data_IF_619554037697
#
_entry.id   IF_619554037697
#
_cell.length_a   1.000
_cell.length_b   1.000
_cell.length_c   1.000
_cell.angle_alpha   90.00
_cell.angle_beta   90.00
_cell.angle_gamma   90.00
#
_symmetry.space_group_name_H-M   'P 1'
#
loop_
_entity.id
_entity.type
_entity.pdbx_description
1 polymer ?
#
# COMPACT_ATOMS: atom_id res chain seq x y z
N UNK A 1 -29.05 2.80 -0.26
CA UNK A 1 -28.13 3.45 -1.47
C UNK A 1 -27.92 4.96 -0.83
N UNK A 2 -26.53 5.02 -0.58
CA UNK A 2 -26.38 5.68 0.53
C UNK A 2 -26.11 7.28 -0.93
N UNK A 3 -26.26 8.77 -0.60
CA UNK A 3 -25.77 9.80 -1.28
C UNK A 3 -24.74 10.45 -1.25
N UNK A 4 -23.70 10.14 -2.60
CA UNK A 4 -22.21 10.64 -2.49
C UNK A 4 -20.92 10.09 -1.77
N UNK A 5 -20.70 8.65 -2.84
CA UNK A 5 -19.68 8.46 -2.46
C UNK A 5 -18.82 9.23 -3.83
N UNK A 6 -17.87 10.34 -3.16
CA UNK A 6 -16.82 10.83 -3.99
C UNK A 6 -15.80 10.01 -3.99
N UNK A 7 -15.76 9.77 -5.54
CA UNK A 7 -14.98 8.99 -6.55
C UNK A 7 -13.31 9.07 -6.02
N UNK A 8 -12.78 8.41 -4.92
CA UNK A 8 -11.55 8.86 -4.68
C UNK A 8 -10.64 8.71 -5.51
N UNK A 9 -9.75 9.82 -5.69
CA UNK A 9 -9.10 9.67 -7.28
C UNK A 9 -7.36 9.07 -6.00
N UNK A 10 -7.39 7.55 -6.75
CA UNK A 10 -6.53 6.32 -6.20
C UNK A 10 -5.49 6.06 -7.22
N UNK A 11 -4.57 5.62 -7.78
CA UNK A 11 -3.11 5.58 -7.92
C UNK A 11 -2.83 4.39 -8.10
N UNK A 12 -2.25 3.83 -9.14
CA UNK A 12 -2.20 2.57 -9.15
C UNK A 12 -0.27 2.49 -8.40
N UNK A 13 -0.41 1.62 -7.61
CA UNK A 13 1.50 1.48 -6.72
C UNK A 13 2.18 1.57 -7.75
N UNK A 14 2.45 0.91 -8.75
CA UNK A 14 3.22 0.03 -9.85
C UNK A 14 3.40 1.03 -10.53
N UNK A 15 2.73 1.95 -11.16
CA UNK A 15 3.24 2.81 -11.98
C UNK A 15 2.69 4.27 -12.12
N UNK A 16 2.28 4.77 -11.10
CA UNK A 16 1.88 5.77 -10.60
C UNK A 16 0.77 6.84 -11.03
N UNK A 17 0.17 6.00 -12.32
CA UNK A 17 -1.41 6.59 -13.10
C UNK A 17 -2.60 6.44 -12.27
N UNK A 18 -3.23 7.52 -12.28
CA UNK A 18 -4.74 7.73 -11.76
C UNK A 18 -5.73 6.56 -11.97
N UNK A 19 -6.71 6.66 -11.69
CA UNK A 19 -8.09 5.84 -11.95
C UNK A 19 -8.48 6.25 -13.49
N UNK A 20 -8.30 7.79 -13.59
CA UNK A 20 -8.74 8.30 -14.96
C UNK A 20 -7.88 7.95 -15.96
N UNK A 21 -6.48 7.68 -15.75
CA UNK A 21 -5.87 7.51 -16.84
C UNK A 21 -5.39 6.16 -17.34
N UNK A 22 -6.23 5.12 -16.58
CA UNK A 22 -5.90 3.54 -17.43
C UNK A 22 -7.28 3.03 -17.21
N UNK A 23 -7.82 1.99 -17.92
CA UNK A 23 -8.86 1.08 -18.16
C UNK A 23 -9.81 0.70 -17.02
N UNK A 24 -8.70 0.35 -16.03
CA UNK A 24 -9.20 -0.75 -14.62
C UNK A 24 -8.69 -0.39 -13.69
N UNK A 25 -8.50 -0.35 -12.68
CA UNK A 25 -7.87 -0.16 -11.18
C UNK A 25 -8.37 -0.96 -10.44
N UNK A 26 -7.64 -2.18 -10.19
CA UNK A 26 -8.09 -2.66 -8.80
C UNK A 26 -7.41 -2.05 -7.09
N UNK A 27 -8.49 -1.75 -6.30
CA UNK A 27 -8.21 -1.08 -4.69
C UNK A 27 -8.28 -2.78 -4.44
N UNK A 28 -7.12 -2.21 -3.46
CA UNK A 28 -7.08 -2.86 -1.92
C UNK A 28 -6.68 -1.92 -0.71
N UNK A 29 -6.59 -2.62 0.21
CA UNK A 29 -6.15 -2.08 1.78
C UNK A 29 -4.60 -1.16 1.02
N UNK A 30 -4.43 -0.20 1.08
CA UNK A 30 -2.86 0.54 1.21
C UNK A 30 -1.99 0.22 -0.16
N UNK A 31 -2.96 -0.69 -0.89
CA UNK A 31 -2.24 -0.91 -2.67
C UNK A 31 -3.38 -1.29 -3.78
N UNK A 32 -2.82 -0.70 -4.67
CA UNK A 32 -3.77 -0.64 -5.89
C UNK A 32 -2.71 -0.99 -7.41
N UNK A 33 -3.71 -1.95 -8.47
CA UNK A 33 -2.95 -2.54 -9.17
C UNK A 33 -3.85 -2.02 -10.30
N UNK A 34 -3.44 -1.37 -11.82
CA UNK A 34 -3.66 -0.97 -13.19
C UNK A 34 -3.72 -1.85 -14.07
N UNK A 35 -4.72 -2.42 -14.80
CA UNK A 35 -4.78 -3.36 -15.90
C UNK A 35 -3.59 -3.37 -16.77
N UNK A 36 -2.97 -2.19 -17.06
CA UNK A 36 -1.47 -2.33 -17.64
C UNK A 36 -0.36 -3.16 -16.45
N UNK A 37 -0.09 -2.75 -15.07
CA UNK A 37 0.55 -3.30 -14.46
C UNK A 37 0.40 -4.54 -14.33
N UNK A 38 -0.78 -5.32 -13.83
CA UNK A 38 -1.31 -6.82 -14.48
C UNK A 38 -0.60 -7.40 -15.61
N UNK A 39 -1.28 -7.12 -16.52
CA UNK A 39 -0.31 -7.35 -17.89
C UNK A 39 1.16 -7.68 -17.82
N UNK A 40 1.95 -6.49 -17.12
CA UNK A 40 3.28 -6.39 -17.25
C UNK A 40 3.75 -7.72 -16.27
N UNK A 41 3.29 -7.44 -15.40
CA UNK A 41 3.17 -8.68 -13.98
C UNK A 41 3.04 -10.24 -14.25
N UNK A 42 2.25 -10.41 -14.97
CA UNK A 42 1.68 -11.63 -16.05
C UNK A 42 3.34 -12.13 -17.07
N UNK A 43 3.34 -10.78 -18.06
CA UNK A 43 4.28 -11.58 -18.68
C UNK A 43 5.69 -11.82 -17.93
N UNK A 44 5.90 -11.22 -17.17
CA UNK A 44 7.35 -11.61 -16.22
C UNK A 44 6.98 -12.46 -15.66
N UNK A 45 5.82 -13.02 -15.00
CA UNK A 45 5.83 -14.55 -14.32
C UNK A 45 5.66 -15.77 -15.24
N UNK A 46 5.27 -15.42 -16.52
CA UNK A 46 5.47 -16.44 -17.82
C UNK A 46 6.77 -16.44 -18.11
N UNK A 47 7.47 -15.76 -18.26
CA UNK A 47 9.11 -15.88 -18.73
C UNK A 47 9.79 -16.28 -17.80
N UNK A 48 9.98 -16.75 -16.09
CA UNK A 48 10.49 -16.80 -15.46
C UNK A 48 9.76 -18.18 -14.76
N UNK A 49 8.82 -18.82 -15.84
CA UNK A 49 8.40 -19.74 -14.66
C UNK A 49 8.64 -21.40 -14.65
N UNK A 50 9.89 -21.37 -15.55
CA UNK A 50 10.55 -22.56 -15.55
C UNK A 50 12.13 -22.36 -14.84
N UNK A 51 12.26 -20.95 -14.46
CA UNK A 51 13.86 -20.51 -14.39
C UNK A 51 14.13 -20.72 -12.73
N UNK A 52 15.32 -21.09 -12.89
CA UNK A 52 15.28 -21.27 -11.11
C UNK A 52 15.31 -19.81 -10.44
N UNK A 53 14.17 -19.81 -9.44
CA UNK A 53 13.75 -18.09 -8.52
C UNK A 53 14.89 -18.02 -7.64
N UNK A 54 15.90 -17.64 -8.86
CA UNK A 54 16.46 -16.27 -8.29
C UNK A 54 16.31 -14.99 -7.75
N UNK A 55 16.16 -14.77 -6.53
CA UNK A 55 15.47 -13.89 -5.89
C UNK A 55 16.62 -13.11 -5.48
N UNK A 56 16.93 -12.16 -6.69
CA UNK A 56 17.90 -10.64 -6.10
C UNK A 56 17.58 -9.91 -5.41
N UNK A 57 18.25 -10.27 -3.93
CA UNK A 57 18.03 -9.44 -2.99
C UNK A 57 19.63 -8.94 -2.27
N UNK A 58 19.60 -7.66 -1.82
CA UNK A 58 18.75 -7.00 -2.04
C UNK A 58 18.35 -6.16 -3.47
N UNK A 59 17.34 -5.72 -3.62
CA UNK A 59 16.82 -5.00 -5.34
C UNK A 59 18.05 -3.82 -5.51
N UNK A 60 18.13 -3.37 -4.19
CA UNK A 60 19.06 -1.70 -4.83
C UNK A 60 20.65 -1.98 -4.50
N UNK A 61 21.00 -3.15 -4.09
CA UNK A 61 22.67 -3.23 -4.85
C UNK A 61 23.43 -3.40 -6.04
N UNK A 62 22.45 -3.09 -6.83
CA UNK A 62 23.00 -2.58 -8.38
C UNK A 62 22.56 -1.33 -8.78
N UNK A 63 21.95 -0.58 -7.68
CA UNK A 63 21.67 0.97 -8.21
C UNK A 63 22.61 1.69 -7.52
N UNK A 64 22.74 2.55 -8.02
CA UNK A 64 23.45 4.13 -7.55
C UNK A 64 22.36 4.78 -7.01
N UNK A 65 22.98 6.10 -5.85
CA UNK A 65 22.38 6.81 -5.19
C UNK A 65 21.24 7.68 -6.14
N UNK A 66 22.08 8.19 -7.17
CA UNK A 66 20.90 9.01 -7.82
C UNK A 66 19.46 8.05 -8.34
N UNK A 67 19.98 7.08 -8.51
CA UNK A 67 18.72 6.20 -9.21
C UNK A 67 17.79 5.76 -7.47
N UNK A 68 18.50 5.49 -6.22
CA UNK A 68 18.01 5.28 -5.50
C UNK A 68 16.64 6.81 -5.25
N UNK A 69 17.35 8.12 -4.81
CA UNK A 69 16.90 9.05 -4.71
C UNK A 69 15.79 9.72 -5.49
N UNK A 70 15.69 9.10 -7.06
CA UNK A 70 14.79 9.00 -7.85
C UNK A 70 13.38 8.22 -7.56
N UNK A 71 13.93 7.46 -6.64
CA UNK A 71 12.60 6.14 -6.48
C UNK A 71 11.77 6.52 -4.96
N UNK A 72 12.46 7.27 -4.19
CA UNK A 72 12.08 7.48 -2.83
C UNK A 72 11.09 8.52 -2.93
N UNK A 73 10.58 9.45 -3.94
CA UNK A 73 9.78 10.25 -3.77
C UNK A 73 7.84 9.24 -4.09
N UNK A 74 8.03 8.21 -4.72
CA UNK A 74 7.08 7.26 -5.11
C UNK A 74 6.88 6.47 -4.09
N UNK A 75 7.59 5.94 -3.71
CA UNK A 75 7.46 5.07 -1.74
C UNK A 75 7.16 5.83 -1.46
N UNK A 76 7.66 7.15 -0.43
CA UNK A 76 6.92 7.97 0.50
C UNK A 76 5.56 7.84 -0.10
N UNK A 77 4.42 8.77 -0.80
CA UNK A 77 3.48 8.57 -1.48
C UNK A 77 2.97 6.59 -1.08
N UNK A 78 3.19 5.72 -1.58
CA UNK A 78 2.64 4.40 -1.27
C UNK A 78 2.93 4.32 0.18
N UNK A 79 3.59 4.26 0.86
CA UNK A 79 3.98 4.52 2.41
C UNK A 79 2.81 5.60 3.26
N UNK A 80 2.63 6.51 2.60
CA UNK A 80 1.70 7.97 2.89
C UNK A 80 0.23 7.12 2.81
N UNK A 81 0.14 6.72 1.79
CA UNK A 81 -1.40 5.47 1.44
C UNK A 81 -1.48 5.01 2.25
N UNK A 82 -0.95 3.63 2.65
CA UNK A 82 -0.93 2.40 3.41
C UNK A 82 -1.30 2.87 4.99
N UNK A 83 -0.29 4.41 5.51
CA UNK A 83 -0.59 4.20 6.69
C UNK A 83 -1.99 5.33 6.93
N UNK A 84 -2.37 5.65 5.46
CA UNK A 84 -3.74 6.60 5.64
C UNK A 84 -4.70 4.99 5.95
N UNK A 85 -4.97 4.45 5.29
CA UNK A 85 -5.52 3.20 5.16
C UNK A 85 -5.71 2.48 6.58
N UNK A 86 -4.68 2.02 7.02
CA UNK A 86 -4.02 1.73 8.35
C UNK A 86 -5.19 2.29 9.59
N UNK A 87 -4.63 3.74 9.33
CA UNK A 87 -5.64 4.60 10.68
C UNK A 87 -6.99 4.69 10.35
N UNK A 88 -7.51 4.33 8.88
CA UNK A 88 -9.05 4.72 8.76
C UNK A 88 -9.36 3.17 9.42
N UNK A 89 -8.55 1.88 9.26
CA UNK A 89 -9.28 0.85 9.84
C UNK A 89 -9.10 0.71 11.27
N UNK A 90 -7.75 1.48 12.45
CA UNK A 90 -8.29 1.47 13.29
C UNK A 90 -9.45 2.33 13.61
N UNK A 91 -9.74 3.56 12.97
CA UNK A 91 -10.45 4.49 13.56
C UNK A 91 -11.88 3.60 13.63
N UNK A 92 -12.31 2.85 12.63
CA UNK A 92 -13.74 2.17 11.98
C UNK A 92 -13.53 0.96 13.08
N UNK A 93 -12.44 0.54 13.58
CA UNK A 93 -12.06 -0.67 14.93
C UNK A 93 -12.87 -0.53 15.86
N UNK A 94 -12.12 1.23 16.36
CA UNK A 94 -12.30 1.58 17.31
C UNK A 94 -14.39 2.13 17.54
N UNK A 95 -14.88 2.88 16.71
CA UNK A 95 -15.70 2.98 16.37
C UNK A 95 -16.96 1.64 17.16
N UNK A 96 -16.39 0.62 16.34
CA UNK A 96 -17.07 -0.85 16.42
C UNK A 96 -16.71 -1.19 18.19
N UNK A 97 -16.32 -0.55 18.94
CA UNK A 97 -15.70 -0.91 20.28
C UNK A 97 -14.88 -2.29 20.60
N UNK A 98 -13.88 -1.70 19.50
CA UNK A 98 -12.78 -3.03 19.89
C UNK A 98 -11.44 -2.62 20.37
N UNK A 99 -11.02 -2.91 21.51
CA UNK A 99 -10.08 -2.52 22.55
C UNK A 99 -8.89 -2.27 21.78
N UNK A 100 -7.90 -1.07 22.52
CA UNK A 100 -6.44 -0.92 22.06
C UNK A 100 -5.82 -1.85 22.22
N UNK A 101 -5.90 -2.81 23.32
CA UNK A 101 -5.11 -4.32 23.03
C UNK A 101 -5.08 -5.09 22.41
N UNK A 102 -6.42 -5.22 21.75
CA UNK A 102 -6.90 -5.93 20.54
C UNK A 102 -5.86 -5.75 19.12
N UNK A 103 -6.14 -4.21 19.19
CA UNK A 103 -5.90 -3.53 18.04
C UNK A 103 -3.94 -3.87 17.74
N UNK A 104 -3.37 -3.57 19.21
CA UNK A 104 -1.90 -4.08 19.45
C UNK A 104 -1.70 -5.45 19.27
N UNK A 105 -2.21 -6.22 19.43
CA UNK A 105 -2.03 -7.49 19.58
C UNK A 105 -1.83 -8.20 18.17
N UNK A 106 -3.17 -7.70 17.32
CA UNK A 106 -3.33 -7.43 15.97
C UNK A 106 -1.79 -6.96 14.77
N UNK A 107 -1.39 -5.51 15.78
CA UNK A 107 -0.24 -4.92 15.11
C UNK A 107 1.09 -5.38 15.42
N UNK A 108 1.13 -6.58 16.17
CA UNK A 108 2.67 -6.86 16.91
C UNK A 108 3.37 -5.15 17.96
N UNK A 109 2.18 -4.64 18.27
CA UNK A 109 2.93 -3.63 19.11
C UNK A 109 1.99 -3.92 20.52
N UNK A 110 2.36 -3.08 21.65
CA UNK A 110 2.00 -2.66 22.84
C UNK A 110 0.21 -2.15 22.48
N UNK A 111 -0.15 -2.44 23.88
CA UNK A 111 -1.52 -1.40 23.73
C UNK A 111 -1.65 -0.11 23.90
N UNK A 112 0.04 0.11 24.37
CA UNK A 112 0.17 1.91 24.99
C UNK A 112 0.80 2.68 23.62
N UNK A 113 1.55 1.55 22.88
CA UNK A 113 1.73 2.19 21.36
C UNK A 113 0.88 2.01 20.53
N UNK A 114 0.00 1.65 20.11
CA UNK A 114 -1.09 1.58 19.52
C UNK A 114 -2.05 3.13 20.50
N UNK A 115 -2.52 2.59 21.37
CA UNK A 115 -2.78 4.30 21.65
C UNK A 115 -1.94 5.35 20.99
N UNK A 116 -0.91 5.37 21.51
CA UNK A 116 -0.24 6.39 20.87
C UNK A 116 0.21 7.38 19.86
N UNK A 117 0.28 5.90 18.79
CA UNK A 117 0.31 6.35 17.48
C UNK A 117 -1.45 6.42 16.87
N UNK A 118 -2.49 5.98 17.44
CA UNK A 118 -3.70 5.53 16.58
C UNK A 118 -4.97 6.82 17.47
N UNK A 119 -4.51 7.13 18.78
CA UNK A 119 -5.77 7.91 19.36
C UNK A 119 -5.92 9.04 18.57
N UNK A 120 -5.18 9.91 17.99
CA UNK A 120 -5.18 11.70 17.78
C UNK A 120 -5.12 12.32 18.24
N UNK A 121 -4.12 12.11 18.96
CA UNK A 121 -3.25 13.46 19.73
C UNK A 121 -2.22 13.84 18.56
N UNK A 122 -2.83 14.93 17.81
CA UNK A 122 -2.43 16.01 17.07
C UNK A 122 -3.28 16.61 16.94
#
# INVERSE_FOLDING_TARGET
MSPGAKIAQIWCSFCGKSNTEVDKLVAGPGVQICNECVAIADRIMKEYRDKPHEVRLPMWEPMSDRQMLSHIPRMAVVAHQVETDLRSWVRELRCRGVTWSRIGAALGITRQSAWERFSGKE
#
